data_IF_999061641898
#
_entry.id   IF_999061641898
#
_cell.length_a   1.000
_cell.length_b   1.000
_cell.length_c   1.000
_cell.angle_alpha   90.00
_cell.angle_beta   90.00
_cell.angle_gamma   90.00
#
_symmetry.space_group_name_H-M   'P 1'
#
loop_
_entity.id
_entity.type
_entity.pdbx_description
1 polymer ?
#
# COMPACT_ATOMS: atom_id res chain seq x y z
N UNK A 1 3.98 12.82 -16.10
CA UNK A 1 3.05 11.27 -15.76
C UNK A 1 4.45 10.70 -16.12
N UNK A 2 4.46 9.91 -14.53
CA UNK A 2 4.89 9.11 -14.39
C UNK A 2 4.67 7.14 -14.75
N UNK A 3 5.50 6.32 -15.97
CA UNK A 3 4.46 5.38 -15.99
C UNK A 3 5.55 4.12 -15.21
N UNK A 4 5.32 2.99 -14.53
CA UNK A 4 5.83 1.76 -14.95
C UNK A 4 5.03 0.77 -15.71
N UNK A 5 6.44 0.83 -16.86
CA UNK A 5 6.18 0.02 -17.77
C UNK A 5 6.43 -1.86 -17.33
N UNK A 6 5.73 -2.85 -17.80
CA UNK A 6 6.06 -4.21 -17.58
C UNK A 6 5.77 -4.57 -19.49
N UNK A 7 7.21 -5.08 -19.63
CA UNK A 7 7.28 -5.76 -20.65
C UNK A 7 7.74 -7.28 -20.92
N UNK A 8 7.57 -8.47 -21.58
CA UNK A 8 7.07 -9.66 -21.48
C UNK A 8 7.56 -10.57 -20.03
N UNK A 9 6.90 -10.11 -19.08
CA UNK A 9 6.89 -10.36 -17.72
C UNK A 9 6.59 -11.98 -17.58
N UNK A 10 7.19 -12.98 -17.36
CA UNK A 10 6.95 -14.20 -17.25
C UNK A 10 7.72 -14.41 -15.71
N UNK A 11 6.75 -15.05 -14.70
CA UNK A 11 6.88 -15.47 -13.25
C UNK A 11 6.64 -17.38 -13.45
N UNK A 12 7.22 -17.72 -12.73
CA UNK A 12 7.21 -19.58 -11.66
C UNK A 12 7.64 -19.28 -10.49
N UNK A 13 7.40 -20.06 -9.24
CA UNK A 13 7.91 -20.10 -8.04
C UNK A 13 8.95 -21.35 -8.61
N UNK A 14 10.15 -21.40 -7.70
CA UNK A 14 11.15 -22.30 -7.67
C UNK A 14 10.01 -23.51 -7.37
N UNK A 15 10.44 -24.75 -8.62
CA UNK A 15 9.76 -26.03 -7.65
C UNK A 15 8.44 -26.29 -8.79
N UNK A 16 8.07 -24.70 -9.41
CA UNK A 16 6.38 -24.83 -9.68
C UNK A 16 6.49 -25.61 -11.20
N UNK A 17 5.90 -25.98 -12.14
CA UNK A 17 6.10 -26.78 -13.55
C UNK A 17 4.68 -25.49 -13.59
N UNK A 18 4.19 -24.41 -13.32
CA UNK A 18 3.15 -23.59 -13.52
C UNK A 18 3.71 -22.49 -13.85
N UNK A 19 3.53 -21.18 -14.62
CA UNK A 19 3.58 -20.47 -14.74
C UNK A 19 2.53 -19.23 -14.31
N UNK A 20 2.83 -18.23 -13.49
CA UNK A 20 1.94 -17.73 -12.66
C UNK A 20 1.46 -16.54 -13.41
N UNK A 21 2.56 -15.92 -14.34
CA UNK A 21 2.48 -15.13 -15.25
C UNK A 21 3.15 -15.52 -16.15
N UNK A 22 2.57 -15.19 -17.36
CA UNK A 22 3.49 -16.02 -18.89
C UNK A 22 3.21 -14.95 -19.89
N UNK A 23 4.69 -13.84 -20.72
CA UNK A 23 4.51 -13.31 -21.01
C UNK A 23 3.49 -11.93 -21.53
N UNK A 24 3.24 -11.23 -20.15
CA UNK A 24 2.13 -10.34 -20.39
C UNK A 24 2.95 -9.04 -20.35
N UNK A 25 2.59 -7.89 -20.90
CA UNK A 25 3.00 -6.46 -21.27
C UNK A 25 2.05 -5.50 -21.01
N UNK A 26 2.17 -4.21 -19.88
CA UNK A 26 1.45 -3.42 -20.30
C UNK A 26 2.14 -2.00 -19.49
N UNK A 27 0.91 -0.78 -19.23
CA UNK A 27 1.70 0.18 -18.62
C UNK A 27 0.63 0.19 -17.43
N UNK A 28 1.28 0.80 -16.44
CA UNK A 28 0.34 1.83 -15.24
C UNK A 28 0.87 3.43 -15.04
N UNK A 29 -0.17 4.21 -15.30
CA UNK A 29 0.42 5.20 -15.22
C UNK A 29 0.41 5.89 -13.61
N UNK A 30 1.02 6.40 -13.14
CA UNK A 30 1.54 6.54 -11.31
C UNK A 30 0.34 7.43 -10.73
N UNK A 31 -0.58 8.15 -11.41
CA UNK A 31 -1.74 8.73 -10.89
C UNK A 31 -3.20 7.96 -10.90
N UNK A 32 -2.62 6.95 -11.61
CA UNK A 32 -3.97 6.22 -11.08
C UNK A 32 -4.18 5.20 -9.73
N UNK A 33 -5.54 4.99 -9.54
CA UNK A 33 -6.12 3.95 -8.70
C UNK A 33 -6.61 2.81 -9.69
N UNK A 34 -5.61 1.34 -9.31
CA UNK A 34 -6.09 0.44 -9.45
C UNK A 34 -6.70 -0.79 -8.06
N UNK A 35 -7.76 -1.31 -8.44
CA UNK A 35 -8.49 -2.14 -7.87
C UNK A 35 -7.84 -3.91 -8.42
N UNK A 36 -6.64 -4.29 -8.00
CA UNK A 36 -6.23 -5.76 -8.52
C UNK A 36 -7.37 -7.06 -7.86
N UNK A 37 -8.24 -7.46 -8.61
CA UNK A 37 -9.24 -8.41 -8.22
C UNK A 37 -9.42 -9.73 -8.52
N UNK A 38 -9.58 -11.07 -7.34
CA UNK A 38 -9.25 -12.05 -8.30
C UNK A 38 -9.25 -13.13 -6.77
N UNK A 39 -9.72 -14.58 -7.62
CA UNK A 39 -9.83 -15.49 -6.77
C UNK A 39 -8.27 -15.80 -5.58
N UNK A 40 -8.07 -16.01 -4.57
CA UNK A 40 -6.76 -16.44 -3.53
C UNK A 40 -5.59 -17.53 -4.76
N UNK A 41 -4.87 -17.26 -4.68
CA UNK A 41 -4.03 -17.93 -4.79
C UNK A 41 -3.49 -17.70 -6.20
N UNK A 42 -4.20 -16.67 -7.01
CA UNK A 42 -3.99 -16.47 -8.50
C UNK A 42 -3.31 -14.97 -8.54
N UNK A 43 -2.06 -14.69 -7.68
CA UNK A 43 -1.26 -13.98 -8.15
C UNK A 43 -0.85 -12.67 -8.19
N UNK A 44 -2.41 -12.10 -6.91
CA UNK A 44 -2.24 -11.13 -6.74
C UNK A 44 -0.85 -10.02 -5.85
N UNK A 45 -0.98 -10.73 -4.52
CA UNK A 45 0.36 -10.10 -3.86
C UNK A 45 1.74 -10.75 -4.90
N UNK A 46 1.95 -12.19 -5.30
CA UNK A 46 2.95 -12.23 -6.12
C UNK A 46 2.98 -11.05 -7.32
N UNK A 47 2.77 -10.83 -7.67
CA UNK A 47 2.43 -9.40 -8.78
C UNK A 47 2.56 -7.90 -7.98
N UNK A 48 2.30 -7.45 -6.73
CA UNK A 48 2.95 -6.16 -6.54
C UNK A 48 4.55 -6.82 -5.56
N UNK A 49 4.51 -7.83 -5.15
CA UNK A 49 5.65 -8.47 -4.89
C UNK A 49 7.18 -8.45 -6.31
N UNK A 50 6.57 -8.61 -7.16
CA UNK A 50 7.37 -8.68 -8.11
C UNK A 50 7.81 -7.02 -8.34
N UNK A 51 6.55 -5.93 -8.69
CA UNK A 51 6.93 -4.65 -8.75
C UNK A 51 8.04 -4.15 -7.71
N UNK A 52 7.42 -4.50 -6.60
CA UNK A 52 8.59 -4.00 -5.48
C UNK A 52 10.14 -4.47 -5.39
N UNK A 53 10.40 -5.70 -6.34
CA UNK A 53 11.50 -6.31 -6.56
C UNK A 53 11.94 -7.35 -6.36
N UNK A 54 11.08 -7.96 -5.42
CA UNK A 54 11.53 -9.20 -4.40
C UNK A 54 11.92 -10.29 -5.01
N UNK A 55 11.25 -10.71 -6.21
CA UNK A 55 11.20 -11.92 -6.72
C UNK A 55 11.85 -11.77 -7.98
N UNK A 56 12.82 -12.61 -8.30
CA UNK A 56 13.45 -12.51 -9.95
C UNK A 56 12.73 -13.18 -10.70
N UNK A 57 12.36 -12.55 -11.65
CA UNK A 57 11.45 -12.82 -13.12
C UNK A 57 12.29 -12.09 -14.50
N UNK A 58 11.66 -13.10 -15.54
CA UNK A 58 11.82 -12.76 -16.89
C UNK A 58 11.10 -12.00 -17.84
N UNK A 59 11.66 -10.70 -18.37
CA UNK A 59 10.85 -9.72 -18.81
C UNK A 59 11.35 -8.53 -18.11
N UNK A 60 11.04 -7.37 -18.27
CA UNK A 60 11.20 -5.91 -17.80
C UNK A 60 10.38 -5.18 -17.17
N UNK A 61 10.28 -4.81 -15.82
CA UNK A 61 9.35 -3.63 -15.05
C UNK A 61 10.46 -2.57 -14.92
N UNK A 62 9.93 -1.60 -15.81
CA UNK A 62 10.83 -0.04 -16.04
C UNK A 62 10.09 0.80 -14.95
N UNK A 63 10.23 1.40 -13.61
CA UNK A 63 9.53 2.54 -13.34
C UNK A 63 10.57 3.72 -12.84
N UNK A 64 9.80 4.80 -12.74
CA UNK A 64 10.09 6.31 -12.37
C UNK A 64 10.47 6.34 -11.05
N UNK A 65 9.57 6.10 -10.10
CA UNK A 65 8.94 6.44 -8.92
C UNK A 65 9.68 5.17 -7.94
N UNK A 66 8.78 5.81 -6.70
CA UNK A 66 9.76 4.91 -5.39
C UNK A 66 8.12 4.13 -5.32
N UNK A 67 8.42 2.83 -5.22
CA UNK A 67 7.67 1.74 -5.14
C UNK A 67 7.34 1.46 -3.43
N UNK A 68 6.54 1.71 -3.06
CA UNK A 68 6.13 1.09 -1.62
C UNK A 68 4.92 0.32 -1.06
N UNK A 69 5.20 -1.03 -0.30
CA UNK A 69 3.93 -1.95 -0.18
C UNK A 69 4.02 -1.48 1.36
N UNK A 70 2.32 -1.80 1.56
CA UNK A 70 1.33 -1.74 2.74
C UNK A 70 0.80 -3.48 2.67
N UNK A 71 0.84 -4.18 3.83
CA UNK A 71 1.66 -3.63 4.99
C UNK A 71 2.75 -3.78 5.00
N UNK A 72 3.16 -2.96 6.29
CA UNK A 72 4.72 -3.11 6.18
C UNK A 72 4.84 -3.54 8.05
N UNK A 73 5.80 -3.85 8.23
CA UNK A 73 6.52 -4.12 9.61
C UNK A 73 7.23 -3.09 10.34
N UNK A 74 6.76 -2.30 11.18
CA UNK A 74 7.35 -1.22 12.05
C UNK A 74 8.52 -1.86 13.39
N UNK A 75 9.64 -1.07 12.74
CA UNK A 75 11.01 -1.68 13.55
C UNK A 75 10.46 -1.11 14.96
N UNK A 76 9.88 -0.33 15.55
CA UNK A 76 9.53 -0.37 17.20
C UNK A 76 8.26 0.24 17.04
N UNK A 77 7.69 -0.78 18.04
CA UNK A 77 6.10 -0.58 17.86
C UNK A 77 5.86 0.19 19.14
N UNK A 78 7.07 0.73 20.13
CA UNK A 78 7.48 1.27 21.53
C UNK A 78 6.90 2.69 21.30
N UNK A 79 7.70 3.12 19.86
CA UNK A 79 7.55 4.56 19.72
C UNK A 79 5.74 5.68 20.04
N UNK A 80 5.72 6.55 20.00
CA UNK A 80 4.37 7.11 19.50
C UNK A 80 3.97 6.94 18.04
N UNK A 81 3.17 7.18 17.53
CA UNK A 81 2.29 6.87 16.57
C UNK A 81 3.14 8.25 15.62
N UNK A 82 3.21 9.35 16.41
CA UNK A 82 4.38 10.36 15.46
C UNK A 82 5.32 10.22 15.33
N UNK A 83 6.30 9.45 15.81
CA UNK A 83 7.63 9.67 15.42
C UNK A 83 7.77 8.47 14.62
N UNK A 84 6.64 7.44 14.25
CA UNK A 84 6.52 6.40 13.22
C UNK A 84 6.38 7.54 11.85
N UNK A 85 5.36 8.24 12.24
CA UNK A 85 4.74 8.82 10.59
C UNK A 85 5.83 9.67 10.02
N UNK A 86 6.88 10.42 11.03
CA UNK A 86 8.13 10.67 11.04
C UNK A 86 9.21 9.92 10.65
N UNK A 87 9.39 9.06 11.15
CA UNK A 87 10.84 8.22 10.37
C UNK A 87 10.16 7.63 8.82
N UNK A 88 8.68 7.64 8.42
CA UNK A 88 8.76 7.17 7.10
C UNK A 88 8.43 8.17 5.80
N UNK A 89 7.66 9.25 6.61
CA UNK A 89 7.40 10.62 6.23
C UNK A 89 8.01 12.24 6.52
N UNK A 90 9.09 12.00 6.75
CA UNK A 90 10.02 13.11 7.68
C UNK A 90 10.10 14.99 7.20
N UNK A 91 9.24 14.93 5.94
CA UNK A 91 9.10 16.23 5.40
C UNK A 91 7.78 16.66 5.58
N UNK A 92 6.97 15.51 5.95
CA UNK A 92 5.29 16.22 6.20
C UNK A 92 5.43 16.95 7.46
N UNK A 93 4.03 17.75 7.50
CA UNK A 93 4.11 18.98 8.60
C UNK A 93 2.87 18.48 9.21
N UNK A 94 3.32 18.92 11.18
CA UNK A 94 2.05 18.14 12.14
C UNK A 94 0.15 18.63 11.22
N UNK A 95 -0.05 19.40 10.45
CA UNK A 95 -1.32 19.67 10.30
C UNK A 95 -1.70 18.80 8.83
N UNK A 96 -0.53 18.63 8.33
CA UNK A 96 -0.67 17.12 6.77
C UNK A 96 -0.90 16.27 7.20
N UNK A 97 -0.65 15.69 8.53
CA UNK A 97 -0.66 14.40 9.20
C UNK A 97 -2.21 14.86 9.98
N UNK A 98 -2.96 15.79 10.82
CA UNK A 98 -3.95 15.86 11.18
C UNK A 98 -5.21 16.03 10.58
N UNK A 99 -4.80 16.61 9.33
CA UNK A 99 -5.76 16.64 8.18
C UNK A 99 -5.97 15.42 7.84
N UNK A 100 -4.70 14.57 7.75
CA UNK A 100 -4.94 13.04 7.30
C UNK A 100 -6.10 12.27 7.99
N UNK A 101 -5.93 12.26 9.28
CA UNK A 101 -6.59 11.87 10.01
C UNK A 101 -7.96 12.44 9.96
N UNK A 102 -8.24 13.45 10.25
CA UNK A 102 -9.54 14.10 9.85
C UNK A 102 -10.54 13.54 8.16
N UNK A 103 -9.94 13.33 7.47
CA UNK A 103 -10.26 12.51 6.28
C UNK A 103 -10.60 11.02 6.82
N UNK A 104 -9.84 10.27 7.57
CA UNK A 104 -10.44 8.86 8.15
C UNK A 104 -11.42 9.20 9.38
N UNK A 105 -12.13 10.08 9.55
CA UNK A 105 -12.97 10.23 10.74
C UNK A 105 -11.65 9.77 12.04
N UNK A 106 -10.44 9.94 12.38
CA UNK A 106 -9.38 9.71 13.07
C UNK A 106 -9.43 10.90 14.30
N UNK A 107 -9.83 10.73 15.50
CA UNK A 107 -9.00 11.61 16.47
C UNK A 107 -7.31 11.79 16.71
N UNK A 108 -6.50 13.19 16.18
CA UNK A 108 -5.77 13.29 16.29
C UNK A 108 -4.42 12.78 17.51
N UNK A 109 -5.22 12.53 18.61
CA UNK A 109 -4.50 12.05 19.72
C UNK A 109 -3.82 10.66 19.76
N UNK A 110 -4.66 9.91 19.05
CA UNK A 110 -3.51 8.82 18.76
C UNK A 110 -2.57 9.26 17.86
N UNK A 111 -1.97 10.31 17.63
CA UNK A 111 -0.46 10.78 17.69
C UNK A 111 0.48 10.35 18.59
N UNK A 112 -0.16 10.55 19.36
CA UNK A 112 0.99 10.58 20.95
C UNK A 112 0.74 9.92 21.76
N UNK A 113 -0.24 8.67 21.18
CA UNK A 113 0.06 7.38 21.98
C UNK A 113 0.93 6.24 21.12
N UNK A 114 1.59 5.67 22.10
CA UNK A 114 2.11 4.32 21.67
C UNK A 114 1.52 3.24 20.59
N UNK A 115 2.40 2.84 19.86
CA UNK A 115 1.85 2.52 18.40
C UNK A 115 1.17 0.93 18.71
N UNK A 116 2.14 0.52 19.52
CA UNK A 116 1.60 -1.05 19.88
C UNK A 116 0.12 -1.24 21.42
N UNK A 117 -0.18 0.64 21.79
CA UNK A 117 -1.16 0.80 22.21
C UNK A 117 -2.75 1.14 21.21
N UNK A 118 -1.95 1.25 20.03
CA UNK A 118 -3.35 1.57 19.08
C UNK A 118 -3.86 -0.08 18.49
N UNK A 119 -5.26 0.40 18.43
CA UNK A 119 -5.89 -0.98 17.97
C UNK A 119 -5.77 -1.12 16.11
N UNK A 120 -6.18 -2.18 15.54
CA UNK A 120 -5.76 -2.69 14.50
C UNK A 120 -5.98 -1.91 13.45
N UNK A 121 -7.48 -1.12 13.52
CA UNK A 121 -7.88 -0.11 12.77
C UNK A 121 -6.88 1.00 12.30
N UNK A 122 -6.56 1.66 13.99
CA UNK A 122 -5.83 2.74 14.24
C UNK A 122 -4.51 2.71 13.42
N UNK A 123 -3.72 1.11 13.97
CA UNK A 123 -2.48 1.15 13.29
C UNK A 123 -2.55 1.45 11.53
N UNK A 124 -3.30 0.70 10.83
CA UNK A 124 -3.85 0.35 9.65
C UNK A 124 -4.34 1.87 9.10
N UNK A 125 -4.22 2.51 9.92
CA UNK A 125 -4.57 4.80 9.31
C UNK A 125 -3.29 5.28 9.59
N UNK A 126 -2.77 4.72 10.64
CA UNK A 126 -1.44 5.51 11.33
C UNK A 126 -0.71 5.16 9.87
N UNK A 127 -0.20 3.73 9.20
CA UNK A 127 0.88 2.97 8.39
C UNK A 127 0.37 3.93 6.78
N UNK A 128 -0.86 3.71 7.05
CA UNK A 128 -1.38 4.31 5.13
C UNK A 128 -1.28 6.20 4.66
N UNK A 129 -1.45 6.56 5.91
CA UNK A 129 -1.20 7.82 5.81
C UNK A 129 0.53 8.87 6.04
N UNK A 130 0.84 7.66 6.32
CA UNK A 130 2.56 7.86 6.36
C UNK A 130 3.12 7.56 4.78
N UNK A 131 2.61 6.53 4.44
CA UNK A 131 2.85 6.12 2.95
C UNK A 131 2.56 7.07 2.03
N UNK A 132 1.19 7.89 2.32
CA UNK A 132 0.44 8.52 1.37
C UNK A 132 1.15 10.12 1.39
N UNK A 133 1.79 10.49 3.18
CA UNK A 133 2.40 11.63 3.14
C UNK A 133 3.55 11.62 2.56
N UNK A 134 4.53 10.30 2.29
CA UNK A 134 6.16 10.13 1.90
C UNK A 134 5.94 11.12 0.49
N UNK A 135 5.27 11.11 -0.28
CA UNK A 135 5.50 11.75 -1.18
C UNK A 135 6.00 11.06 -2.67
N UNK A 136 6.22 11.30 -3.95
CA UNK A 136 6.54 10.62 -5.14
C UNK A 136 6.92 8.96 -4.56
N UNK A 137 5.82 8.65 -4.59
CA UNK A 137 5.83 7.34 -4.49
C UNK A 137 4.72 6.55 -4.97
N UNK A 138 4.43 5.57 -5.53
CA UNK A 138 3.45 4.69 -5.94
C UNK A 138 3.43 3.74 -4.89
N UNK A 139 1.52 3.33 -4.12
CA UNK A 139 1.70 2.82 -3.20
C UNK A 139 1.03 1.39 -3.95
N UNK A 140 1.44 0.42 -3.23
CA UNK A 140 1.01 -1.31 -3.30
C UNK A 140 0.19 -1.71 -1.55
N UNK A 141 -1.32 -1.73 -1.86
CA UNK A 141 -1.89 -2.31 -1.08
C UNK A 141 -2.35 -2.99 -1.11
N UNK A 142 -1.96 -4.21 -0.10
CA UNK A 142 -2.60 -5.10 0.36
C UNK A 142 -3.37 -5.84 1.22
N UNK A 143 -4.44 -5.89 0.57
CA UNK A 143 -5.79 -6.67 1.43
C UNK A 143 -5.74 -5.24 2.88
N UNK A 144 -5.83 -3.99 2.59
CA UNK A 144 -6.04 -3.12 3.73
C UNK A 144 -6.96 -3.44 4.95
N UNK A 145 -8.64 -3.99 4.51
CA UNK A 145 -9.39 -3.59 5.19
C UNK A 145 -9.72 -5.29 6.21
N UNK A 146 -8.74 -6.14 5.68
CA UNK A 146 -8.72 -7.46 6.75
C UNK A 146 -8.57 -7.07 8.45
N UNK A 147 -9.65 -7.89 9.06
CA UNK A 147 -9.81 -7.41 10.13
C UNK A 147 -10.25 -6.10 10.90
N UNK A 148 -10.75 -5.36 10.16
CA UNK A 148 -11.68 -3.83 10.50
C UNK A 148 -12.84 -4.26 10.44
N UNK A 149 -13.21 -3.42 11.55
CA UNK A 149 -14.79 -3.44 11.83
C UNK A 149 -15.54 -2.76 10.44
N UNK A 150 -16.58 -2.52 10.31
CA UNK A 150 -17.21 -2.06 9.16
C UNK A 150 -17.34 -0.51 9.18
N UNK A 151 -16.90 0.03 9.94
CA UNK A 151 -17.09 1.53 10.24
C UNK A 151 -15.68 2.10 9.81
N UNK A 152 -14.78 1.52 10.18
CA UNK A 152 -13.21 1.79 9.76
C UNK A 152 -12.98 1.31 8.45
N UNK A 153 -13.80 0.32 7.81
CA UNK A 153 -13.79 0.05 6.11
C UNK A 153 -14.35 0.51 5.59
N UNK A 154 -15.47 1.60 5.89
CA UNK A 154 -15.87 2.72 5.18
C UNK A 154 -15.17 3.71 5.32
N UNK A 155 -14.50 4.69 6.35
CA UNK A 155 -13.53 5.10 6.47
C UNK A 155 -12.64 5.26 5.23
N UNK A 156 -11.58 4.18 5.65
CA UNK A 156 -10.93 3.83 4.63
C UNK A 156 -11.13 4.08 3.05
N UNK A 157 -12.29 3.31 2.70
CA UNK A 157 -12.81 3.73 1.01
C UNK A 157 -12.62 4.78 0.99
N UNK A 158 -13.41 5.38 1.60
CA UNK A 158 -13.54 6.64 1.15
C UNK A 158 -12.46 7.73 1.23
N UNK A 159 -11.42 7.20 2.21
CA UNK A 159 -9.85 7.77 2.15
C UNK A 159 -9.35 7.63 0.65
N UNK A 160 -9.19 6.24 0.54
CA UNK A 160 -9.15 6.03 -0.40
C UNK A 160 -9.27 6.52 -2.00
N UNK A 161 -10.36 6.45 -1.80
CA UNK A 161 -11.53 7.04 -3.25
C UNK A 161 -10.65 8.93 -3.50
N UNK A 162 -10.37 9.13 -2.28
CA UNK A 162 -9.86 10.95 -2.62
C UNK A 162 -8.21 10.89 -2.65
N UNK A 163 -7.57 9.53 -3.14
CA UNK A 163 -6.28 9.86 -2.75
C UNK A 163 -5.35 8.90 -4.90
N UNK A 164 -4.39 8.95 -4.89
CA UNK A 164 -3.72 8.69 -5.88
C UNK A 164 -3.16 7.43 -6.01
N UNK A 165 -2.40 7.32 -7.21
CA UNK A 165 -0.78 6.44 -7.34
C UNK A 165 -0.80 5.39 -6.23
N UNK A 166 -2.14 4.34 -6.46
CA UNK A 166 -1.89 3.13 -5.59
C UNK A 166 -2.36 1.98 -6.96
N UNK A 167 -1.92 0.93 -6.23
CA UNK A 167 -2.84 -0.60 -6.23
C UNK A 167 -3.30 -1.32 -5.39
N UNK A 168 -4.78 -1.50 -5.25
CA UNK A 168 -5.38 -1.91 -4.08
C UNK A 168 -5.35 -3.45 -4.22
N UNK A 169 -5.07 -4.41 -3.45
CA UNK A 169 -5.63 -5.79 -3.77
C UNK A 169 -6.44 -5.89 -2.83
N UNK A 170 -7.98 -5.84 -3.02
CA UNK A 170 -9.07 -6.74 -1.84
C UNK A 170 -9.72 -7.64 -2.59
N UNK A 171 -10.19 -8.46 -1.46
CA UNK A 171 -10.86 -9.84 -1.57
C UNK A 171 -12.64 -9.32 -1.81
N UNK A 172 -13.17 -7.84 -1.04
CA UNK A 172 -13.87 -7.55 -0.92
C UNK A 172 -14.16 -6.58 -2.15
N UNK A 173 -15.93 -6.91 -2.56
CA UNK A 173 -16.14 -5.70 -4.16
C UNK A 173 -16.38 -4.75 -3.05
N UNK A 174 -15.53 -3.43 -3.24
CA UNK A 174 -15.63 -2.29 -2.90
C UNK A 174 -16.19 -1.56 -4.05
#
# INVERSE_FOLDING_TARGET
MSLISVNNLSFSYDGSYNNIFENISFNIDTDWKLGLIGRNGKGKTTFLKLLQGIYEYKGTISKNVDVDYFPFEVSNKNKIAIEIVNDISPNSEDWEIIKELNLLNTNPEILYRSFNQLSGGEQVKILLISLFLKGNNFLLIDEPTNHLDIETRNNLVNYLKKKKGFILVSHDRI
#
